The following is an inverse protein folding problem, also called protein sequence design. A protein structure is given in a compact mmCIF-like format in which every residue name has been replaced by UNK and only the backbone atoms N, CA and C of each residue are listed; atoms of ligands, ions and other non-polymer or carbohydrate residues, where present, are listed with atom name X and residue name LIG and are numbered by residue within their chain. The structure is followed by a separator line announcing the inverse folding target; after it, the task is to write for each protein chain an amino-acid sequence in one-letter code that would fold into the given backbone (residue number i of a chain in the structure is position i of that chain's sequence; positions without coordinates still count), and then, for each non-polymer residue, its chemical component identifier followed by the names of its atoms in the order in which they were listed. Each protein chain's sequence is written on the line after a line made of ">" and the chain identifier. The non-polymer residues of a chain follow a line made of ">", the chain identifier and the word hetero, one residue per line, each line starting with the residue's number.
data_IF_706544435305
#
_entry.id   IF_706544435305
#
_cell.length_a   1.000
_cell.length_b   1.000
_cell.length_c   1.000
_cell.angle_alpha   90.00
_cell.angle_beta   90.00
_cell.angle_gamma   90.00
#
_symmetry.space_group_name_H-M   'P 1'
#
loop_
_entity.id
_entity.type
_entity.pdbx_description
1 polymer ?
#
# COMPACT_ATOMS: atom_id res chain seq x y z
N UNK A 1 -9.47 17.87 -15.91
CA UNK A 1 -9.68 18.76 -14.83
C UNK A 1 -8.65 19.80 -14.77
N UNK A 2 -8.17 20.52 -13.75
CA UNK A 2 -7.63 21.35 -13.19
C UNK A 2 -6.88 20.28 -12.11
N UNK A 3 -5.95 20.79 -11.68
CA UNK A 3 -5.16 20.36 -10.58
C UNK A 3 -5.76 20.76 -9.31
N UNK A 4 -6.28 22.06 -9.06
CA UNK A 4 -6.99 22.29 -8.05
C UNK A 4 -8.72 21.65 -8.21
N UNK A 5 -8.89 21.42 -9.16
CA UNK A 5 -10.43 20.30 -8.92
C UNK A 5 -9.94 19.07 -8.33
N UNK A 6 -8.94 18.38 -8.63
CA UNK A 6 -8.23 16.84 -8.61
C UNK A 6 -7.72 17.33 -6.67
N UNK A 7 -7.41 17.96 -6.70
CA UNK A 7 -7.00 18.47 -5.26
C UNK A 7 -8.49 18.47 -4.28
N UNK A 8 -8.76 19.40 -4.42
CA UNK A 8 -10.68 19.65 -3.86
C UNK A 8 -11.26 17.77 -3.46
N UNK A 9 -11.62 17.02 -5.01
CA UNK A 9 -12.09 16.08 -4.71
C UNK A 9 -11.42 15.07 -3.57
N UNK A 10 -10.22 15.02 -3.85
CA UNK A 10 -9.15 14.43 -3.09
C UNK A 10 -9.18 14.96 -1.73
N UNK A 11 -9.82 16.11 -1.02
CA UNK A 11 -9.74 16.58 0.22
C UNK A 11 -11.35 16.09 0.43
N UNK A 12 -12.27 16.32 -0.33
CA UNK A 12 -13.36 15.88 0.33
C UNK A 12 -13.37 14.30 0.15
N UNK A 13 -12.60 13.43 -0.28
CA UNK A 13 -12.81 12.11 0.09
C UNK A 13 -11.64 11.94 1.64
N UNK A 14 -10.69 12.56 1.50
CA UNK A 14 -10.17 11.92 2.81
C UNK A 14 -11.10 13.14 3.65
N UNK A 15 -11.80 13.58 3.69
CA UNK A 15 -12.40 14.55 5.05
C UNK A 15 -13.84 12.72 5.03
N UNK A 16 -14.27 12.62 4.36
CA UNK A 16 -15.60 11.60 4.40
C UNK A 16 -14.49 10.28 4.97
N UNK A 17 -13.33 10.37 4.67
CA UNK A 17 -12.67 9.06 5.18
C UNK A 17 -12.11 8.91 6.94
N UNK A 18 -11.71 10.47 6.88
CA UNK A 18 -11.46 10.53 8.22
C UNK A 18 -12.50 10.47 9.17
N UNK A 19 -13.59 10.26 8.82
CA UNK A 19 -14.57 9.82 9.92
C UNK A 19 -15.21 8.63 9.48
N UNK A 20 -14.94 7.59 8.60
CA UNK A 20 -15.23 6.56 8.12
C UNK A 20 -14.60 5.34 8.51
N UNK A 21 -15.16 4.23 8.31
CA UNK A 21 -14.67 2.80 8.86
C UNK A 21 -14.51 2.48 7.56
N UNK A 22 -12.86 1.79 7.09
CA UNK A 22 -13.12 1.43 6.07
C UNK A 22 -13.17 -0.76 7.01
N UNK A 23 -14.06 -1.12 5.53
CA UNK A 23 -14.17 -2.96 6.26
C UNK A 23 -13.59 -3.75 5.33
N UNK A 24 -12.68 -4.67 5.95
CA UNK A 24 -11.89 -5.70 5.20
C UNK A 24 -12.70 -7.00 5.58
N UNK A 25 -12.89 -8.17 4.83
CA UNK A 25 -13.67 -9.00 5.26
C UNK A 25 -12.37 -10.02 6.11
N UNK A 26 -12.54 -10.83 6.89
CA UNK A 26 -12.00 -11.65 7.79
C UNK A 26 -11.20 -12.49 6.88
N UNK A 27 -12.24 -13.57 6.54
CA UNK A 27 -11.33 -14.23 5.21
C UNK A 27 -10.09 -13.60 4.46
N UNK A 28 -10.10 -12.25 3.78
CA UNK A 28 -8.93 -11.80 3.14
C UNK A 28 -8.08 -11.54 4.32
N UNK A 29 -8.20 -11.29 5.13
CA UNK A 29 -7.04 -10.71 6.15
C UNK A 29 -6.49 -11.92 6.82
N UNK A 30 -7.33 -13.13 7.02
CA UNK A 30 -6.55 -14.62 7.34
C UNK A 30 -5.82 -15.15 6.45
N UNK A 31 -6.10 -14.96 5.12
CA UNK A 31 -5.83 -15.32 3.85
C UNK A 31 -4.07 -15.25 3.67
N UNK A 32 -3.40 -16.40 3.23
CA UNK A 32 -1.90 -16.58 2.83
C UNK A 32 -1.47 -15.67 2.10
N UNK A 33 -2.23 -15.11 0.90
CA UNK A 33 -2.14 -13.96 -0.10
C UNK A 33 -2.15 -13.08 0.76
N UNK A 34 -2.55 -12.58 2.03
CA UNK A 34 -2.33 -11.58 2.72
C UNK A 34 -0.99 -11.35 3.66
N UNK A 35 -0.85 -12.35 4.32
CA UNK A 35 0.31 -13.18 5.18
C UNK A 35 1.24 -12.56 4.12
N UNK A 36 1.35 -12.90 2.77
CA UNK A 36 2.75 -13.09 1.76
C UNK A 36 3.03 -11.28 1.57
N UNK A 37 2.07 -10.20 2.02
CA UNK A 37 2.03 -8.67 2.20
C UNK A 37 3.41 -8.40 2.72
N UNK A 38 4.67 -8.25 1.91
CA UNK A 38 5.91 -7.80 2.75
C UNK A 38 5.71 -6.51 3.34
N UNK A 39 5.10 -5.65 2.81
CA UNK A 39 5.16 -3.95 3.13
C UNK A 39 3.98 -3.42 3.91
N UNK A 40 4.17 -2.91 4.85
CA UNK A 40 3.19 -2.22 5.46
C UNK A 40 2.82 -1.03 4.45
N UNK A 41 3.69 -0.64 3.33
CA UNK A 41 2.83 0.43 2.15
C UNK A 41 1.60 -0.43 1.36
N UNK A 42 2.03 -1.72 1.18
CA UNK A 42 0.93 -2.70 0.62
C UNK A 42 -0.45 -2.66 0.77
N UNK A 43 -0.19 -3.06 2.81
CA UNK A 43 -1.55 -2.93 3.37
C UNK A 43 -2.24 -1.58 3.56
N UNK A 44 -1.65 -0.61 3.75
CA UNK A 44 -2.07 1.04 3.82
C UNK A 44 -2.57 0.93 2.34
N UNK A 45 -1.79 1.31 1.51
CA UNK A 45 -2.44 0.83 0.01
C UNK A 45 -3.63 0.51 -0.37
N UNK A 46 -3.85 -1.05 -0.35
CA UNK A 46 -4.95 -1.93 -0.32
C UNK A 46 -6.18 -1.84 0.58
N UNK A 47 -5.70 -0.51 1.48
CA UNK A 47 -6.77 -0.41 2.16
C UNK A 47 -7.70 0.88 1.40
N UNK A 48 -6.86 1.82 1.24
CA UNK A 48 -7.11 2.92 0.02
C UNK A 48 -8.12 2.30 -0.88
N UNK A 49 -7.31 1.28 -1.83
CA UNK A 49 -8.24 0.98 -2.77
C UNK A 49 -9.75 0.13 -2.09
N UNK A 50 -10.34 -0.12 -1.20
CA UNK A 50 -11.10 -0.43 0.24
C UNK A 50 -12.01 1.29 0.39
N UNK A 51 -11.19 2.08 0.33
CA UNK A 51 -11.95 3.62 0.56
C UNK A 51 -12.45 4.08 -1.14
N UNK A 52 -12.17 3.76 -1.83
CA UNK A 52 -12.74 3.97 -3.55
C UNK A 52 -13.30 3.09 -3.98
N UNK A 53 -13.58 2.08 -3.26
CA UNK A 53 -14.45 1.13 -3.52
C UNK A 53 -16.10 1.78 -3.27
N UNK A 54 -17.13 1.73 -4.08
CA UNK A 54 -18.61 2.29 -3.77
C UNK A 54 -18.97 0.59 -3.96
N UNK A 55 -19.97 0.64 -2.22
CA UNK A 55 -20.78 -0.34 -1.90
C UNK A 55 -22.24 -0.12 -2.00
N UNK A 56 -23.25 -0.61 -2.56
CA UNK A 56 -24.28 -0.95 -2.50
C UNK A 56 -24.97 -0.27 -1.33
N UNK A 57 -25.64 0.99 -1.59
CA UNK A 57 -26.12 1.07 0.29
C UNK A 57 -27.32 0.05 0.52
N UNK A 58 -26.88 -0.52 1.45
CA UNK A 58 -28.03 -1.45 1.97
C UNK A 58 -28.90 -0.82 3.27
N UNK A 59 -29.91 -0.35 3.57
CA UNK A 59 -30.66 -0.20 4.38
C UNK A 59 -30.41 -0.13 5.62
N UNK A 60 -30.13 0.77 6.59
CA UNK A 60 -30.13 0.61 7.51
C UNK A 60 -31.15 -0.04 8.83
N UNK A 61 -30.40 -1.64 9.26
CA UNK A 61 -31.36 -2.23 10.29
C UNK A 61 -31.67 -1.60 11.34
N UNK A 62 -32.53 -1.40 12.16
CA UNK A 62 -32.75 -0.45 13.55
C UNK A 62 -31.43 -1.64 14.31
N UNK A 63 -30.49 -1.12 14.87
CA UNK A 63 -29.31 -1.69 15.58
C UNK A 63 -28.20 -2.12 15.43
N UNK A 64 -28.14 -1.73 14.05
CA UNK A 64 -26.57 -1.95 13.02
C UNK A 64 -25.91 -0.66 12.61
N UNK A 65 -24.61 -0.49 13.69
CA UNK A 65 -24.02 0.59 13.64
C UNK A 65 -23.59 1.29 12.42
N UNK A 66 -23.19 0.14 11.55
CA UNK A 66 -22.50 0.37 9.76
C UNK A 66 -23.50 0.01 9.02
N UNK A 67 -23.74 0.92 7.96
CA UNK A 67 -24.89 1.26 6.69
C UNK A 67 -23.54 0.39 5.89
N UNK A 68 -22.44 -0.58 5.64
CA UNK A 68 -21.88 -1.13 5.11
C UNK A 68 -22.62 -1.51 4.07
N UNK A 69 -23.06 -2.02 3.04
CA UNK A 69 -23.19 -2.84 2.21
C UNK A 69 -22.68 -4.82 2.16
N UNK A 70 -23.17 -5.26 1.58
CA UNK A 70 -22.35 -6.67 1.59
C UNK A 70 -20.18 -6.31 1.00
N UNK A 71 -19.76 -6.20 1.40
CA UNK A 71 -18.53 -5.87 1.37
C UNK A 71 -18.23 -6.93 -0.36
N UNK A 72 -18.83 -7.56 -0.11
CA UNK A 72 -18.67 -8.82 -1.60
C UNK A 72 -19.56 -8.23 -3.22
N UNK A 73 -20.35 -6.80 -2.48
CA UNK A 73 -21.03 -6.58 -3.61
C UNK A 73 -20.52 -5.05 -4.12
N UNK A 74 -19.22 -4.61 -4.99
CA UNK A 74 -18.64 -3.67 -5.26
C UNK A 74 -19.44 -3.00 -6.05
N UNK A 75 -19.58 -2.24 -6.77
CA UNK A 75 -20.45 -1.39 -7.88
C UNK A 75 -19.58 -0.77 -8.57
N UNK A 76 -18.26 -0.68 -8.66
CA UNK A 76 -17.65 0.37 -9.27
C UNK A 76 -16.18 -0.61 -9.52
N UNK A 77 -16.51 -1.91 -9.55
CA UNK A 77 -15.25 -2.63 -9.67
C UNK A 77 -14.60 -2.81 -11.54
N UNK A 78 -13.51 -2.12 -11.32
CA UNK A 78 -13.09 -2.18 -12.69
C UNK A 78 -13.24 -0.73 -13.17
N UNK A 79 -14.08 -0.31 -12.12
CA UNK A 79 -13.52 1.87 -12.66
C UNK A 79 -12.64 2.35 -11.57
N UNK A 80 -12.01 1.63 -10.43
CA UNK A 80 -11.39 2.81 -9.16
C UNK A 80 -10.43 3.41 -9.80
N UNK A 81 -9.88 4.21 -9.85
CA UNK A 81 -8.91 5.14 -10.45
C UNK A 81 -7.87 5.74 -9.69
N UNK A 82 -6.80 4.92 -8.86
CA UNK A 82 -5.52 5.47 -7.82
C UNK A 82 -4.76 6.23 -8.32
N UNK A 83 -3.99 7.40 -9.07
CA UNK A 83 -3.29 8.01 -8.97
C UNK A 83 -2.02 7.56 -8.25
N UNK A 84 -1.15 8.14 -9.48
CA UNK A 84 -0.06 8.46 -8.46
C UNK A 84 0.42 9.86 -7.98
N UNK A 85 -0.77 10.73 -8.40
CA UNK A 85 -0.98 12.13 -7.66
C UNK A 85 -0.97 11.68 -6.19
N UNK A 86 -2.71 10.77 -6.37
CA UNK A 86 -3.06 10.74 -5.24
C UNK A 86 -2.25 9.97 -4.01
N UNK A 87 -1.58 9.47 -4.46
CA UNK A 87 -0.63 8.39 -3.75
C UNK A 87 0.12 9.40 -2.78
N UNK A 88 1.04 10.15 -3.73
CA UNK A 88 1.62 11.46 -3.13
C UNK A 88 0.96 12.16 -2.33
N UNK A 89 -0.47 12.64 -2.71
CA UNK A 89 -1.15 13.97 -1.42
C UNK A 89 -1.35 12.59 -0.08
N UNK A 90 -1.45 11.06 -0.28
CA UNK A 90 -1.33 10.52 0.92
C UNK A 90 0.04 10.14 1.48
N UNK A 91 1.01 10.75 1.09
CA UNK A 91 2.67 10.86 1.76
C UNK A 91 2.84 9.76 1.13
N UNK A 92 2.90 9.10 0.03
CA UNK A 92 3.57 7.59 -0.52
C UNK A 92 4.67 8.02 -2.12
N UNK A 93 5.52 8.26 -1.74
CA UNK A 93 6.66 8.04 -3.03
C UNK A 93 6.04 7.40 -3.75
N UNK A 94 5.82 8.22 -5.32
CA UNK A 94 5.82 7.52 -6.55
C UNK A 94 6.63 6.19 -7.08
N UNK A 95 7.50 6.09 -6.44
CA UNK A 95 8.43 4.25 -6.98
C UNK A 95 8.13 3.66 -5.85
N UNK A 96 7.56 4.21 -4.69
CA UNK A 96 7.67 3.02 -3.70
C UNK A 96 5.77 2.09 -4.23
N UNK A 97 5.34 3.52 -4.41
CA UNK A 97 3.64 3.05 -5.10
C UNK A 97 3.72 2.45 -6.45
N UNK A 98 4.81 2.50 -7.08
CA UNK A 98 4.57 1.53 -8.56
C UNK A 98 5.13 -0.20 -7.76
N UNK A 99 5.62 -0.16 -7.08
CA UNK A 99 5.92 -1.54 -6.37
C UNK A 99 5.05 -1.97 -5.88
N UNK A 100 4.57 -1.47 -4.50
CA UNK A 100 3.26 -1.76 -3.64
C UNK A 100 2.17 -2.13 -5.24
N UNK A 101 1.78 -1.64 -6.13
CA UNK A 101 1.13 -1.57 -7.14
C UNK A 101 1.22 -3.56 -7.95
N UNK A 102 2.67 -3.36 -8.25
CA UNK A 102 2.92 -4.53 -8.53
C UNK A 102 3.00 -6.02 -7.54
N UNK A 103 3.59 -5.69 -6.19
CA UNK A 103 3.23 -6.63 -5.27
C UNK A 103 1.41 -7.33 -4.87
N UNK A 104 0.71 -6.08 -4.36
CA UNK A 104 -0.89 -6.54 -4.58
C UNK A 104 -1.55 -7.06 -6.02
N UNK A 105 -0.92 -6.53 -7.34
CA UNK A 105 -1.30 -7.63 -8.69
C UNK A 105 -0.84 -9.13 -8.44
N UNK A 106 -0.02 -9.04 -8.30
CA UNK A 106 0.84 -10.17 -8.51
C UNK A 106 0.03 -11.14 -7.16
N UNK A 107 -0.04 -10.64 -5.99
CA UNK A 107 -0.74 -11.66 -5.37
C UNK A 107 -2.38 -11.58 -5.56
N UNK A 108 -2.79 -11.23 -6.30
CA UNK A 108 -3.95 -11.18 -6.63
C UNK A 108 -4.78 -9.88 -6.00
N UNK A 109 -4.89 -9.61 -5.38
CA UNK A 109 -5.66 -8.63 -4.80
C UNK A 109 -6.26 -7.39 -5.74
N UNK A 110 -5.39 -7.01 -6.88
CA UNK A 110 -6.29 -6.19 -7.55
C UNK A 110 -5.56 -6.48 -9.35
N UNK A 111 -6.53 -6.24 -9.98
CA UNK A 111 -6.17 -6.12 -11.28
C UNK A 111 -6.51 -5.30 -12.40
N UNK A 112 -5.61 -4.93 -13.56
CA UNK A 112 -5.69 -3.75 -13.78
C UNK A 112 -7.13 -4.14 -15.29
N UNK A 113 -7.95 -3.20 -15.03
CA UNK A 113 -9.47 -3.40 -15.82
C UNK A 113 -9.02 -2.26 -17.24
N UNK A 114 -8.28 -1.16 -16.82
CA UNK A 114 -8.03 -0.48 -17.91
C UNK A 114 -6.41 -0.19 -17.64
N UNK A 115 -5.60 0.06 -18.90
CA UNK A 115 -4.34 0.56 -18.87
C UNK A 115 -4.60 1.99 -19.62
N UNK A 116 -4.36 3.49 -18.63
CA UNK A 116 -3.72 4.43 -18.93
C UNK A 116 -2.16 4.33 -19.72
N UNK A 117 -2.86 5.01 -21.44
CA UNK A 117 -1.75 5.04 -22.13
C UNK A 117 -0.91 6.60 -22.21
N UNK A 118 -1.46 7.09 -21.28
CA UNK A 118 -0.46 8.50 -20.99
C UNK A 118 -1.45 9.58 -22.16
N UNK A 119 -1.98 9.29 -22.52
CA UNK A 119 -2.92 10.33 -23.63
C UNK A 119 -4.09 10.95 -22.81
N UNK A 120 -4.10 11.84 -22.90
CA UNK A 120 -4.90 12.95 -22.50
C UNK A 120 -5.98 12.30 -21.61
N UNK A 121 -5.90 12.45 -20.29
CA UNK A 121 -6.83 12.21 -19.05
C UNK A 121 -7.55 10.66 -19.13
N UNK A 122 -6.45 9.90 -19.86
CA UNK A 122 -7.30 8.74 -19.38
C UNK A 122 -5.83 7.72 -18.76
N UNK A 123 -6.73 7.12 -17.08
CA UNK A 123 -5.79 7.31 -16.03
C UNK A 123 -6.36 5.51 -15.93
N UNK A 124 -5.49 4.83 -15.63
CA UNK A 124 -4.89 3.39 -14.61
C UNK A 124 -6.41 3.21 -14.04
N UNK A 125 -7.12 2.63 -14.56
CA UNK A 125 -8.80 1.81 -13.73
C UNK A 125 -8.09 0.32 -13.41
N UNK A 126 -8.38 0.33 -11.93
CA UNK A 126 -7.99 -1.33 -11.32
C UNK A 126 -9.37 -1.68 -10.72
N UNK A 127 -9.63 -3.35 -10.63
CA UNK A 127 -10.70 -3.77 -9.86
C UNK A 127 -10.35 -4.45 -8.77
N UNK A 128 -10.79 -4.95 -7.90
CA UNK A 128 -10.26 -5.51 -6.84
C UNK A 128 -11.08 -7.11 -6.91
N UNK A 129 -9.74 -7.70 -6.46
CA UNK A 129 -9.99 -9.20 -7.11
C UNK A 129 -10.08 -10.31 -6.63
N UNK A 130 -10.80 -11.29 -6.61
CA UNK A 130 -10.54 -12.66 -6.20
C UNK A 130 -9.68 -13.66 -6.12
N UNK A 131 -8.66 -13.40 -7.10
CA UNK A 131 -7.38 -14.14 -7.26
C UNK A 131 -6.76 -14.83 -6.39
N UNK A 132 -6.77 -13.38 -5.00
CA UNK A 132 -6.11 -13.97 -3.82
C UNK A 132 -6.49 -15.31 -2.60
N UNK A 133 -7.61 -15.74 -3.19
CA UNK A 133 -8.43 -16.73 -2.43
C UNK A 133 -7.64 -18.31 -2.85
N UNK A 134 -7.26 -18.00 -4.60
CA UNK A 134 -5.95 -19.06 -4.82
C UNK A 134 -5.10 -19.09 -4.71
N UNK A 135 -4.15 -18.31 -3.85
CA UNK A 135 -2.90 -18.14 -3.61
C UNK A 135 -2.47 -19.65 -2.96
N UNK A 136 -1.50 -19.95 -3.15
CA UNK A 136 -0.67 -20.85 -2.20
C UNK A 136 -1.19 -22.02 -3.09
N UNK A 137 -2.16 -22.28 -3.70
CA UNK A 137 -2.99 -23.43 -4.43
C UNK A 137 -2.04 -23.68 -5.85
N UNK A 138 -2.33 -25.15 -5.68
CA UNK A 138 -1.94 -25.62 -7.25
C UNK A 138 -2.49 -24.94 -8.77
N UNK A 139 -3.44 -24.75 -8.61
CA UNK A 139 -4.06 -23.63 -9.63
C UNK A 139 -3.83 -22.13 -9.75
N UNK A 140 -2.65 -22.18 -8.88
CA UNK A 140 -2.16 -20.04 -9.00
C UNK A 140 -1.42 -20.00 -10.22
N UNK A 141 -2.06 -19.04 -10.89
CA UNK A 141 -1.12 -18.52 -11.54
C UNK A 141 -1.25 -17.49 -11.57
N UNK A 142 0.54 -16.98 -11.58
CA UNK A 142 0.96 -15.40 -11.28
C UNK A 142 1.12 -15.27 -12.44
N UNK A 143 0.45 -13.54 -12.49
CA UNK A 143 -0.24 -12.83 -14.07
C UNK A 143 1.14 -11.59 -13.40
N UNK A 144 1.73 -11.48 -14.35
CA UNK A 144 2.63 -10.22 -14.25
C UNK A 144 1.57 -8.87 -14.36
N UNK A 145 2.19 -8.01 -13.84
CA UNK A 145 1.72 -6.38 -14.28
C UNK A 145 2.04 -6.00 -16.07
N UNK A 146 0.78 -5.79 -16.42
CA UNK A 146 0.68 -5.25 -17.64
C UNK A 146 2.32 -4.34 -18.07
N UNK A 147 2.48 -4.46 -19.17
CA UNK A 147 3.71 -3.60 -19.38
C UNK A 147 2.87 -2.43 -19.70
N UNK A 148 3.77 -0.81 -19.11
CA UNK A 148 2.93 0.05 -19.75
C UNK A 148 3.26 0.50 -21.20
N UNK A 149 2.19 0.15 -22.03
CA UNK A 149 2.61 0.80 -23.44
C UNK A 149 2.49 2.13 -23.75
N UNK A 150 3.79 2.52 -23.62
CA UNK A 150 4.10 3.86 -23.86
C UNK A 150 3.93 4.25 -25.37
N UNK A 151 2.77 4.07 -25.87
CA UNK A 151 2.35 4.48 -27.43
C UNK A 151 2.48 5.99 -27.49
N UNK A 152 2.27 6.44 -26.25
CA UNK A 152 2.02 7.99 -26.96
C UNK A 152 3.64 8.98 -26.47
N UNK A 153 4.75 8.43 -25.54
CA UNK A 153 5.50 8.54 -25.24
C UNK A 153 6.81 8.21 -26.15
N UNK A 154 6.74 7.12 -26.69
CA UNK A 154 7.68 6.54 -27.62
C UNK A 154 7.00 7.27 -28.66
N UNK A 155 8.00 8.95 -28.89
CA UNK A 155 8.43 9.49 -29.91
C UNK A 155 9.54 8.54 -30.43
N UNK A 156 9.40 7.78 -32.09
CA UNK A 156 10.71 7.37 -32.37
C UNK A 156 11.64 8.44 -32.53
N UNK A 157 12.61 7.69 -31.56
CA UNK A 157 14.21 8.55 -31.66
C UNK A 157 14.59 8.02 -33.02
N UNK A 158 14.18 8.78 -34.07
CA UNK A 158 14.83 7.86 -35.40
C UNK A 158 16.33 8.77 -34.84
N UNK A 159 17.10 7.75 -34.89
CA UNK A 159 18.79 7.92 -35.05
C UNK A 159 19.24 8.44 -35.92
N UNK A 160 18.81 9.75 -36.12
CA UNK A 160 19.17 11.26 -36.98
C UNK A 160 19.80 11.83 -36.32
N UNK A 161 21.41 11.60 -35.89
CA UNK A 161 22.61 13.03 -36.15
C UNK A 161 22.02 13.33 -34.41
N UNK A 162 22.88 13.03 -33.53
CA UNK A 162 23.37 14.27 -32.57
C UNK A 162 23.77 15.68 -32.99
N UNK A 163 22.85 16.66 -33.42
CA UNK A 163 23.33 17.79 -33.94
C UNK A 163 24.28 18.28 -32.05
N UNK A 164 25.25 18.45 -32.01
CA UNK A 164 26.04 19.30 -31.30
C UNK A 164 25.09 20.33 -31.17
N UNK A 165 24.80 20.97 -29.90
CA UNK A 165 24.24 22.68 -29.38
C UNK A 165 24.92 23.54 -29.93
N UNK A 166 24.52 24.92 -30.75
CA UNK A 166 25.40 25.53 -31.69
C UNK A 166 26.17 26.23 -29.86
N UNK A 167 27.23 26.09 -29.86
CA UNK A 167 28.11 26.73 -28.71
C UNK A 167 28.73 27.58 -29.49
N UNK A 168 27.78 28.94 -29.49
CA UNK A 168 27.89 30.12 -30.15
C UNK A 168 29.48 31.00 -29.48
N UNK A 169 30.54 30.91 -29.68
CA UNK A 169 31.82 30.44 -29.95
C UNK A 169 32.66 31.80 -29.66
N UNK A 170 31.29 33.05 -29.96
CA UNK A 170 32.01 34.42 -30.08
C UNK A 170 30.80 35.36 -28.48
N UNK A 171 30.57 35.18 -27.89
CA UNK A 171 29.88 36.14 -26.46
C UNK A 171 31.43 36.20 -25.63
N UNK A 172 32.06 37.02 -25.78
CA UNK A 172 32.97 37.49 -24.94
C UNK A 172 32.20 37.93 -23.53
N UNK A 173 31.67 37.16 -22.87
CA UNK A 173 31.02 38.14 -21.27
C UNK A 173 32.64 38.50 -21.10
N UNK A 174 32.31 39.84 -20.54
CA UNK A 174 33.55 40.18 -19.62
C UNK A 174 33.08 40.08 -18.22
N UNK A 175 34.35 39.14 -18.30
CA UNK A 175 34.01 38.98 -16.48
C UNK A 175 34.00 40.39 -15.55
N UNK A 176 33.12 40.31 -15.24
CA UNK A 176 32.79 41.31 -14.01
C UNK A 176 32.94 40.19 -13.02
N UNK A 177 34.61 40.58 -12.09
CA UNK A 177 34.80 39.43 -10.80
C UNK A 177 33.38 40.45 -9.51
N UNK A 178 33.05 39.97 -9.18
CA UNK A 178 31.90 39.06 -8.32
C UNK A 178 33.19 38.88 -7.07
N UNK A 179 32.72 39.96 -6.18
CA UNK A 179 33.44 39.87 -4.73
C UNK A 179 33.94 38.54 -3.75
N UNK A 180 35.03 38.16 -3.89
CA UNK A 180 35.50 37.38 -3.05
C UNK A 180 34.17 36.56 -1.58
N UNK A 181 33.88 35.69 -2.24
CA UNK A 181 33.28 34.87 -0.74
C UNK A 181 33.93 33.87 -0.36
N UNK A 182 35.00 33.97 0.60
CA UNK A 182 36.31 33.13 0.95
C UNK A 182 35.68 32.08 1.61
N UNK A 183 35.35 31.04 0.46
CA UNK A 183 35.03 29.46 1.66
C UNK A 183 36.07 28.57 0.26
N UNK A 184 37.42 28.67 0.52
CA UNK A 184 37.82 27.88 0.36
C UNK A 184 37.65 26.02 0.64
N UNK A 185 36.70 25.69 -0.36
CA UNK A 185 36.71 23.59 -0.13
C UNK A 185 37.48 23.03 0.12
N UNK A 186 38.45 22.56 0.75
CA UNK A 186 39.78 21.91 0.69
C UNK A 186 39.01 20.57 -0.54
N UNK A 187 39.98 20.22 -1.35
CA UNK A 187 39.66 19.26 -2.49
C UNK A 187 40.40 17.93 -1.34
N UNK A 188 39.77 16.74 -1.97
CA UNK A 188 40.45 15.28 -1.14
C UNK A 188 41.38 15.24 -0.42
N UNK A 189 41.01 14.63 0.63
CA UNK A 189 42.33 13.89 1.26
C UNK A 189 42.27 12.91 0.62
N UNK A 190 43.72 12.30 0.23
CA UNK A 190 44.29 10.39 0.03
C UNK A 190 43.62 9.80 0.85
N UNK A 191 42.90 8.62 0.87
CA UNK A 191 43.11 7.26 1.45
C UNK A 191 44.60 6.75 2.72
N UNK A 192 44.27 7.66 4.10
CA UNK A 192 44.88 6.76 5.04
C UNK A 192 44.84 5.83 5.59
N UNK A 193 45.50 4.80 4.96
CA UNK A 193 45.65 3.83 5.84
C UNK A 193 45.77 3.04 7.14
N UNK A 194 44.63 3.14 7.98
CA UNK A 194 45.03 2.92 9.62
C UNK A 194 43.30 3.08 9.77
N UNK A 195 42.52 1.98 9.76
CA UNK A 195 41.94 1.91 10.89
C UNK A 195 42.24 0.46 11.11
N UNK A 196 42.81 -0.64 11.91
CA UNK A 196 42.30 -1.48 12.59
C UNK A 196 41.42 -1.71 13.37
N UNK A 197 40.37 -2.25 12.50
CA UNK A 197 39.00 -3.68 13.60
C UNK A 197 39.59 -4.03 14.74
N UNK A 198 39.64 -3.48 15.58
CA UNK A 198 39.26 -4.15 16.61
C UNK A 198 38.16 -5.21 16.94
N UNK A 199 38.40 -6.81 17.17
CA UNK A 199 36.90 -7.58 16.98
C UNK A 199 36.47 -7.08 18.19
N UNK A 200 35.09 -6.84 18.33
CA UNK A 200 34.75 -6.77 19.42
C UNK A 200 34.32 -8.31 20.04
N UNK A 201 34.38 -8.28 21.31
CA UNK A 201 34.75 -9.75 21.95
C UNK A 201 32.78 -10.13 21.91
N UNK A 202 32.70 -11.55 21.34
CA UNK A 202 31.71 -12.01 21.43
C UNK A 202 31.35 -12.13 23.19
N UNK A 203 30.43 -11.66 24.13
CA UNK A 203 30.13 -12.18 25.40
C UNK A 203 29.31 -13.04 25.25
N UNK A 204 30.15 -14.13 25.33
CA UNK A 204 29.24 -14.84 26.12
C UNK A 204 28.68 -15.12 27.63
N UNK A 205 28.14 -15.89 27.81
CA UNK A 205 27.32 -15.56 28.80
C UNK A 205 25.91 -14.87 29.06
N UNK A 206 24.66 -15.87 29.17
CA UNK A 206 24.25 -16.21 30.17
C UNK A 206 23.29 -17.33 29.34
N UNK A 207 23.55 -18.85 29.27
CA UNK A 207 22.96 -20.13 29.91
C UNK A 207 22.23 -20.05 31.01
N UNK A 208 20.91 -19.67 31.10
CA UNK A 208 19.71 -20.26 32.40
C UNK A 208 19.02 -21.92 31.86
N UNK A 209 19.78 -22.55 33.14
CA UNK A 209 19.49 -23.93 33.14
C UNK A 209 17.95 -24.32 33.40
N UNK A 210 17.99 -25.37 32.68
CA UNK A 210 16.89 -25.93 32.26
C UNK A 210 16.72 -26.53 33.62
N UNK A 211 15.82 -26.62 34.89
CA UNK A 211 15.52 -27.54 35.73
C UNK A 211 13.84 -27.86 36.08
N UNK A 212 14.00 -29.39 36.50
CA UNK A 212 12.25 -29.91 36.26
C UNK A 212 11.24 -29.54 37.04
N UNK A 213 10.55 -30.51 37.25
CA UNK A 213 8.94 -31.00 37.63
C UNK A 213 8.07 -29.27 38.69
N UNK A 214 6.91 -28.96 37.76
CA UNK A 214 6.38 -28.44 38.49
C UNK A 214 5.02 -29.39 38.57
N UNK A 215 4.67 -30.16 39.43
CA UNK A 215 3.76 -31.07 39.46
C UNK A 215 2.46 -30.65 39.44
N UNK A 216 1.23 -31.57 38.82
CA UNK A 216 0.00 -31.46 38.16
C UNK A 216 -0.43 -31.00 39.72
N UNK A 217 -1.24 -30.32 40.12
CA UNK A 217 -2.26 -30.34 40.76
C UNK A 217 -3.65 -30.19 40.47
N UNK A 218 -4.23 -31.32 40.23
CA UNK A 218 -5.70 -31.89 40.33
C UNK A 218 -6.18 -31.23 41.68
N UNK A 219 -6.96 -30.17 41.39
CA UNK A 219 -8.14 -29.70 41.91
C UNK A 219 -9.68 -29.59 41.53
N UNK A 220 -10.07 -31.03 41.58
CA UNK A 220 -11.65 -31.11 41.23
C UNK A 220 -12.32 -30.45 42.33
N UNK A 221 -13.20 -29.62 41.91
CA UNK A 221 -14.13 -28.61 42.33
C UNK A 221 -15.62 -29.49 42.09
N UNK A 222 -16.05 -30.41 42.58
CA UNK A 222 -17.45 -31.02 42.65
C UNK A 222 -18.46 -29.27 43.02
N UNK A 223 -19.57 -29.46 42.53
CA UNK A 223 -20.70 -28.77 43.05
C UNK A 223 -21.53 -28.09 41.94
N UNK A 224 -22.45 -28.88 41.39
CA UNK A 224 -24.35 -28.81 41.82
C UNK A 224 -24.46 -26.81 41.75
N UNK A 225 -25.52 -27.63 40.66
CA UNK A 225 -26.38 -26.22 40.42
C UNK A 225 -26.81 -26.30 38.88
N UNK A 226 -28.10 -27.12 39.62
CA UNK A 226 -29.32 -27.12 38.57
C UNK A 226 -30.21 -25.94 39.23
N UNK A 227 -30.79 -25.30 38.10
CA UNK A 227 -31.58 -24.35 38.26
C UNK A 227 -32.50 -24.40 37.04
N UNK A 228 -33.63 -24.86 37.23
CA UNK A 228 -34.79 -24.50 36.47
C UNK A 228 -34.98 -23.08 36.46
N UNK A 229 -35.62 -22.59 35.46
CA UNK A 229 -36.39 -21.55 34.48
C UNK A 229 -37.66 -21.89 34.59
N UNK A 230 -38.92 -21.66 34.86
CA UNK A 230 -40.07 -21.93 34.59
C UNK A 230 -40.47 -21.38 32.90
N UNK A 231 -41.30 -22.00 32.70
CA UNK A 231 -42.42 -21.38 31.70
C UNK A 231 -43.42 -20.77 32.37
N UNK A 232 -43.25 -19.19 32.16
CA UNK A 232 -44.49 -18.72 32.43
C UNK A 232 -45.38 -18.79 31.13
N UNK A 233 -46.37 -19.11 30.95
CA UNK A 233 -47.87 -19.40 29.98
C UNK A 233 -48.77 -18.04 30.83
N UNK A 234 -49.23 -17.34 29.87
CA UNK A 234 -50.53 -16.99 29.99
C UNK A 234 -51.11 -16.39 31.13
N UNK A 235 -51.71 -14.98 30.24
CA UNK A 235 -53.65 -14.33 31.08
C UNK A 235 -53.69 -13.21 30.29
N UNK A 236 -54.42 -12.96 29.16
CA UNK A 236 -56.00 -12.48 29.70
C UNK A 236 -55.74 -10.87 30.09
N UNK A 237 -55.75 -10.31 29.30
CA UNK A 237 -57.29 -9.50 29.10
C UNK A 237 -56.82 -8.33 27.52
#
# INVERSE_FOLDING_TARGET
>A
MSDDAKRSRWWDTKHRAWSGFTGLPNRLIDSPAFAALSSAAAVRTFCWFYQEAKYEKVKKRPGMDSPIGKVDKITNNGEISFTYQVAGWRGMNPRRFARVLKELHRLGFIDVAKLGRGVMGAYTKFSLSNRWQRYGSPEWKEIPFPENFREGFREKKNNGHKRPLPTDTNVRYKVVKSPDNGHERPLKTAATAHFQRTPTSVSQDLAMPIGPDRKVEDQGLKGQGVDRAPSRRGKEN
#
